data_IF_943963929640
#
_entry.id   IF_943963929640
#
_cell.length_a   1.000
_cell.length_b   1.000
_cell.length_c   1.000
_cell.angle_alpha   90.00
_cell.angle_beta   90.00
_cell.angle_gamma   90.00
#
_symmetry.space_group_name_H-M   'P 1'
#
loop_
_entity.id
_entity.type
_entity.pdbx_description
1 polymer ?
#
# COMPACT_ATOMS: atom_id res chain seq x y z
N UNK A 1 -31.35 7.84 43.19
CA UNK A 1 -32.04 9.05 42.77
C UNK A 1 -33.59 9.02 43.76
N UNK A 2 -34.83 8.03 43.30
CA UNK A 2 -35.88 7.71 43.53
C UNK A 2 -35.86 7.23 44.90
N UNK A 3 -34.76 6.11 45.38
CA UNK A 3 -35.19 5.72 47.16
C UNK A 3 -34.89 6.77 48.02
N UNK A 4 -33.66 7.64 47.55
CA UNK A 4 -32.74 8.72 48.50
C UNK A 4 -34.18 9.35 48.78
N UNK A 5 -34.83 9.96 47.30
CA UNK A 5 -36.24 10.93 47.73
C UNK A 5 -37.16 10.25 48.06
N UNK A 6 -37.29 9.27 48.20
CA UNK A 6 -39.00 8.31 48.63
C UNK A 6 -38.20 8.37 50.48
N UNK A 7 -36.90 8.17 50.69
CA UNK A 7 -36.57 7.76 52.20
C UNK A 7 -36.46 9.77 52.95
N UNK A 8 -36.38 10.67 52.21
CA UNK A 8 -36.00 11.72 52.32
C UNK A 8 -37.54 12.33 53.42
N UNK A 9 -38.43 11.88 52.23
CA UNK A 9 -39.78 12.40 52.30
C UNK A 9 -40.40 11.87 52.95
N UNK A 10 -40.47 10.51 53.03
CA UNK A 10 -40.70 9.54 54.80
C UNK A 10 -40.48 10.30 55.64
N UNK A 11 -38.97 10.46 55.73
CA UNK A 11 -38.50 11.61 57.55
C UNK A 11 -39.09 12.81 57.02
N UNK A 12 -39.44 13.50 56.10
CA UNK A 12 -40.16 14.73 56.65
C UNK A 12 -41.37 14.78 56.71
N UNK A 13 -42.06 13.84 56.29
CA UNK A 13 -43.33 13.32 56.64
C UNK A 13 -43.69 12.88 58.07
N UNK A 14 -43.04 12.12 58.92
CA UNK A 14 -42.43 11.80 60.37
C UNK A 14 -42.07 13.03 61.10
N UNK A 15 -41.50 13.64 60.80
CA UNK A 15 -41.23 14.97 60.96
C UNK A 15 -42.25 15.61 61.64
N UNK A 16 -43.09 15.77 60.21
CA UNK A 16 -44.24 16.28 60.41
C UNK A 16 -45.49 16.29 61.32
N UNK A 17 -45.28 14.48 61.65
CA UNK A 17 -46.11 14.36 62.69
C UNK A 17 -45.36 14.66 64.06
N UNK A 18 -44.08 14.17 64.56
CA UNK A 18 -43.36 14.33 65.47
C UNK A 18 -43.91 15.78 65.58
N UNK A 19 -43.79 17.02 65.15
CA UNK A 19 -43.88 18.52 65.64
C UNK A 19 -45.35 18.54 65.79
N UNK A 20 -46.41 17.91 65.29
CA UNK A 20 -47.85 18.07 65.82
C UNK A 20 -47.50 17.47 67.16
N UNK A 21 -47.07 16.37 67.10
CA UNK A 21 -47.37 15.71 68.60
C UNK A 21 -46.98 16.33 69.50
N UNK A 22 -45.36 17.24 69.37
CA UNK A 22 -45.15 17.97 70.26
C UNK A 22 -45.68 18.75 70.74
N UNK A 23 -46.88 19.60 70.04
CA UNK A 23 -47.87 20.85 70.35
C UNK A 23 -48.87 20.30 70.89
N UNK A 24 -48.72 18.93 71.29
CA UNK A 24 -50.21 18.74 71.74
C UNK A 24 -50.18 19.06 73.34
N UNK A 25 -51.17 19.16 73.97
CA UNK A 25 -51.45 19.80 75.56
C UNK A 25 -52.81 19.00 75.82
N UNK A 26 -53.27 18.93 76.88
CA UNK A 26 -54.39 18.49 77.79
C UNK A 26 -55.76 19.05 76.98
N UNK A 27 -55.36 20.05 76.17
CA UNK A 27 -56.38 21.23 75.47
C UNK A 27 -56.66 20.82 74.61
N UNK A 28 -56.09 20.29 73.52
CA UNK A 28 -56.01 20.09 71.99
C UNK A 28 -56.98 19.80 71.45
N UNK A 29 -57.73 19.78 70.29
CA UNK A 29 -58.77 19.29 69.81
C UNK A 29 -58.18 18.25 68.82
N UNK A 30 -58.87 17.29 69.19
CA UNK A 30 -58.73 15.76 68.60
C UNK A 30 -58.16 14.75 69.06
N UNK A 31 -57.73 15.03 70.58
CA UNK A 31 -57.14 13.95 71.56
C UNK A 31 -58.52 13.14 71.91
N UNK A 32 -58.10 11.37 72.09
CA UNK A 32 -59.44 10.37 71.79
C UNK A 32 -58.59 9.52 72.39
N UNK A 33 -59.27 8.48 73.38
CA UNK A 33 -58.55 7.12 73.35
C UNK A 33 -58.91 6.19 71.96
N UNK A 34 -57.75 5.64 72.05
CA UNK A 34 -57.35 4.77 70.33
C UNK A 34 -57.26 3.06 71.15
N UNK A 35 -58.12 2.58 70.92
CA UNK A 35 -58.05 0.89 71.22
C UNK A 35 -57.05 0.39 70.50
N UNK A 36 -55.89 -0.64 71.33
CA UNK A 36 -54.89 -1.52 70.58
C UNK A 36 -53.64 -1.07 70.76
N UNK A 37 -53.62 0.13 70.66
CA UNK A 37 -52.14 0.55 69.91
C UNK A 37 -51.29 0.67 71.16
N UNK A 38 -51.79 -0.05 72.22
CA UNK A 38 -51.16 -0.49 73.19
C UNK A 38 -50.06 -1.37 73.79
N UNK A 39 -50.57 -2.56 72.58
CA UNK A 39 -50.44 -3.93 72.31
C UNK A 39 -48.85 -3.83 71.52
N UNK A 40 -47.63 -4.43 71.95
CA UNK A 40 -46.70 -4.59 71.19
C UNK A 40 -46.83 -5.30 69.61
N UNK A 41 -46.29 -4.39 68.72
CA UNK A 41 -46.33 -5.18 67.62
C UNK A 41 -44.84 -5.27 66.42
N UNK A 42 -45.14 -6.84 66.41
CA UNK A 42 -43.58 -6.96 66.03
C UNK A 42 -43.42 -6.79 64.91
N UNK A 43 -44.29 -6.16 63.86
CA UNK A 43 -43.58 -5.58 62.40
C UNK A 43 -43.27 -4.33 62.46
N UNK A 44 -43.29 -3.15 63.19
CA UNK A 44 -42.99 -2.40 63.58
C UNK A 44 -40.91 -2.42 63.48
N UNK A 45 -40.50 -1.34 62.96
CA UNK A 45 -39.19 -1.23 62.71
C UNK A 45 -38.32 -0.40 64.03
N UNK A 46 -37.36 -0.75 64.45
CA UNK A 46 -36.60 -0.69 65.75
C UNK A 46 -35.44 0.49 64.72
N UNK A 47 -35.12 1.72 65.85
CA UNK A 47 -33.98 2.05 65.81
C UNK A 47 -32.72 1.35 64.84
N UNK A 48 -32.52 0.23 65.24
CA UNK A 48 -31.25 0.27 64.77
C UNK A 48 -31.62 -0.27 62.99
N UNK A 49 -33.25 -0.82 62.73
CA UNK A 49 -33.53 -1.45 61.59
C UNK A 49 -33.48 -0.26 60.76
N UNK A 50 -34.05 0.81 61.34
CA UNK A 50 -34.31 1.96 60.45
C UNK A 50 -32.97 2.94 59.93
N UNK A 51 -31.61 2.59 60.80
CA UNK A 51 -30.69 3.49 60.76
C UNK A 51 -29.82 2.66 59.52
N UNK A 52 -29.79 1.37 59.83
CA UNK A 52 -29.82 0.46 58.76
C UNK A 52 -29.77 0.28 57.33
N UNK A 53 -31.62 0.84 57.54
CA UNK A 53 -32.17 1.06 56.17
C UNK A 53 -31.76 2.18 55.73
N UNK A 54 -31.50 3.56 56.05
CA UNK A 54 -31.07 4.80 55.78
C UNK A 54 -29.68 4.88 55.23
N UNK A 55 -28.77 3.91 56.29
CA UNK A 55 -27.23 3.75 55.60
C UNK A 55 -27.10 2.95 54.44
N UNK A 56 -27.97 1.77 54.13
CA UNK A 56 -28.07 0.96 53.43
C UNK A 56 -28.30 1.74 51.70
N UNK A 57 -29.66 2.85 52.05
CA UNK A 57 -29.75 3.44 51.10
C UNK A 57 -28.68 4.33 50.58
N UNK A 58 -28.15 4.80 51.80
CA UNK A 58 -26.47 6.18 51.24
C UNK A 58 -25.39 5.35 50.84
N UNK A 59 -25.26 4.15 50.75
CA UNK A 59 -23.99 3.36 50.54
C UNK A 59 -24.24 2.91 48.91
N UNK A 60 -25.58 2.23 48.98
CA UNK A 60 -26.12 1.63 47.60
C UNK A 60 -26.05 3.23 46.15
N UNK A 61 -26.13 4.66 46.35
CA UNK A 61 -26.53 5.72 46.41
C UNK A 61 -24.92 6.07 45.76
N UNK A 62 -23.79 5.98 46.92
CA UNK A 62 -22.79 6.24 46.72
C UNK A 62 -21.58 5.22 45.52
N UNK A 63 -22.42 4.08 46.20
CA UNK A 63 -21.38 3.26 45.08
C UNK A 63 -22.23 3.15 43.47
N UNK A 64 -23.17 3.30 43.36
CA UNK A 64 -23.39 3.20 42.16
C UNK A 64 -23.24 5.26 41.26
N UNK A 65 -23.09 6.38 41.91
CA UNK A 65 -21.99 7.30 41.53
C UNK A 65 -20.90 7.00 41.10
N UNK A 66 -20.30 6.29 42.28
CA UNK A 66 -18.53 5.78 41.96
C UNK A 66 -19.08 4.64 40.46
N UNK A 67 -19.65 3.77 40.79
CA UNK A 67 -19.55 3.15 38.71
C UNK A 67 -20.01 4.18 37.74
N UNK A 68 -20.76 5.15 38.13
CA UNK A 68 -20.84 5.85 37.17
C UNK A 68 -19.59 7.12 36.61
N UNK A 69 -19.30 7.70 37.59
CA UNK A 69 -17.53 8.02 37.25
C UNK A 69 -16.74 7.18 36.80
N UNK A 70 -16.29 6.47 37.21
CA UNK A 70 -15.74 5.30 36.90
C UNK A 70 -16.41 4.80 35.01
N UNK A 71 -17.31 4.57 35.02
CA UNK A 71 -17.53 4.79 33.74
C UNK A 71 -17.52 6.01 32.69
N UNK A 72 -17.59 6.87 33.35
CA UNK A 72 -17.22 8.19 32.20
C UNK A 72 -15.79 8.43 32.10
N UNK A 73 -15.09 8.07 32.99
CA UNK A 73 -13.56 7.77 32.65
C UNK A 73 -13.30 6.91 31.93
N UNK A 74 -13.35 5.60 31.66
CA UNK A 74 -13.54 4.46 31.03
C UNK A 74 -13.60 4.54 29.80
N UNK A 75 -14.90 5.82 29.64
CA UNK A 75 -15.38 6.13 28.23
C UNK A 75 -14.99 7.15 27.30
N UNK A 76 -13.86 8.36 28.14
CA UNK A 76 -12.92 9.42 27.90
C UNK A 76 -11.74 8.67 26.92
N UNK A 77 -11.53 7.13 28.08
CA UNK A 77 -9.64 6.75 27.64
C UNK A 77 -10.44 6.13 26.76
N UNK A 78 -11.55 5.27 26.06
CA UNK A 78 -12.00 4.75 24.94
C UNK A 78 -11.85 5.41 24.03
N UNK A 79 -12.29 6.75 24.33
CA UNK A 79 -12.50 7.28 22.64
C UNK A 79 -10.89 8.20 22.65
N UNK A 80 -10.19 8.36 23.51
CA UNK A 80 -8.80 8.82 23.18
C UNK A 80 -7.94 8.04 22.65
N UNK A 81 -8.43 5.87 23.38
CA UNK A 81 -7.45 5.48 23.20
C UNK A 81 -7.55 5.15 20.90
N UNK A 82 -9.19 4.90 21.00
CA UNK A 82 -9.51 5.20 19.75
C UNK A 82 -9.01 5.63 18.57
N UNK A 83 -9.08 7.53 19.15
CA UNK A 83 -8.57 8.78 18.52
C UNK A 83 -7.11 8.09 18.15
N UNK A 84 -5.89 8.13 18.72
CA UNK A 84 -4.60 7.64 18.98
C UNK A 84 -4.31 6.22 17.76
N UNK A 85 -5.18 5.42 17.99
CA UNK A 85 -5.28 4.60 16.83
C UNK A 85 -5.41 4.82 15.56
N UNK A 86 -6.88 5.43 15.35
CA UNK A 86 -6.88 6.02 13.75
C UNK A 86 -5.68 6.45 13.37
N UNK A 87 -5.52 7.49 14.70
CA UNK A 87 -4.06 8.46 14.19
C UNK A 87 -3.07 7.79 13.78
N UNK A 88 -2.28 6.75 14.53
CA UNK A 88 -1.21 6.05 14.24
C UNK A 88 -1.47 5.41 12.90
N UNK A 89 -2.78 4.37 12.48
CA UNK A 89 -3.28 3.80 11.95
C UNK A 89 -3.07 4.64 10.17
N UNK A 90 -3.66 5.80 10.57
CA UNK A 90 -3.72 6.59 9.25
C UNK A 90 -1.59 7.09 8.90
N UNK A 91 -0.90 7.62 9.76
CA UNK A 91 0.83 7.73 9.56
C UNK A 91 1.18 6.91 8.95
N UNK A 92 1.24 5.62 9.46
CA UNK A 92 1.46 4.37 8.91
C UNK A 92 1.46 3.77 8.22
N UNK A 93 -0.10 3.88 7.86
CA UNK A 93 -0.57 3.63 5.78
C UNK A 93 -0.09 4.97 4.86
N UNK A 94 -0.33 5.96 5.37
CA UNK A 94 0.75 7.20 4.68
C UNK A 94 2.09 7.08 4.39
N UNK A 95 3.04 6.81 5.36
CA UNK A 95 4.19 6.69 5.59
C UNK A 95 4.53 5.44 4.20
N UNK A 96 3.83 4.03 4.14
CA UNK A 96 4.38 3.05 3.36
C UNK A 96 3.33 3.90 2.01
N UNK A 97 2.36 4.30 1.82
CA UNK A 97 2.26 5.09 0.37
C UNK A 97 2.85 5.70 0.06
N UNK A 98 3.66 6.62 1.00
CA UNK A 98 4.69 7.33 0.56
C UNK A 98 6.23 6.62 -0.07
N UNK A 99 6.65 5.60 1.05
CA UNK A 99 7.79 4.97 0.71
C UNK A 99 7.20 3.91 -0.68
N UNK A 100 6.22 3.47 -1.09
CA UNK A 100 6.17 2.64 -2.11
C UNK A 100 6.22 3.45 -3.49
N UNK A 101 5.66 4.93 -3.27
CA UNK A 101 5.81 6.03 -4.16
C UNK A 101 7.16 6.52 -4.55
N UNK A 102 8.07 6.41 -3.61
CA UNK A 102 9.35 6.97 -4.34
C UNK A 102 9.98 5.65 -4.18
N UNK A 103 9.78 4.53 -4.29
CA UNK A 103 10.52 2.62 -4.56
C UNK A 103 9.67 2.81 -6.15
N UNK A 104 8.62 2.94 -6.53
CA UNK A 104 7.95 2.88 -7.74
C UNK A 104 9.10 4.47 -8.39
N UNK A 105 8.79 5.46 -8.42
CA UNK A 105 9.65 6.46 -9.17
C UNK A 105 10.91 6.58 -9.38
N UNK A 106 11.47 5.06 -8.54
CA UNK A 106 13.26 5.00 -8.64
C UNK A 106 13.01 4.19 -9.28
N UNK A 107 12.14 2.90 -9.41
CA UNK A 107 12.47 1.79 -10.44
C UNK A 107 12.10 2.25 -12.08
N UNK A 108 11.02 3.66 -11.60
CA UNK A 108 10.19 4.10 -13.36
C UNK A 108 11.81 4.88 -13.68
N UNK A 109 12.63 5.60 -13.47
CA UNK A 109 14.24 6.23 -13.45
C UNK A 109 14.57 5.31 -14.16
N UNK A 110 14.95 4.04 -13.17
CA UNK A 110 16.16 2.90 -13.96
C UNK A 110 15.73 2.19 -15.42
N UNK A 111 14.39 2.05 -15.41
CA UNK A 111 13.66 1.57 -16.44
C UNK A 111 13.84 2.52 -17.80
N UNK A 112 14.08 3.87 -17.50
CA UNK A 112 14.06 5.03 -18.48
C UNK A 112 15.66 5.12 -18.82
N UNK A 113 15.91 4.82 -17.91
CA UNK A 113 17.54 4.72 -18.25
C UNK A 113 18.05 3.63 -19.41
N UNK A 114 17.66 2.50 -18.68
CA UNK A 114 17.79 0.98 -19.51
C UNK A 114 17.24 1.37 -21.21
N UNK A 115 15.75 2.05 -20.92
CA UNK A 115 15.53 2.52 -22.29
C UNK A 115 16.42 3.21 -23.01
N UNK A 116 17.05 4.30 -23.02
CA UNK A 116 17.31 5.11 -23.33
C UNK A 116 19.07 4.20 -23.84
N UNK A 117 19.76 3.74 -23.11
CA UNK A 117 20.71 3.02 -23.69
C UNK A 117 20.28 1.70 -24.45
N UNK A 118 19.50 1.22 -24.78
CA UNK A 118 18.34 0.30 -25.67
C UNK A 118 18.41 0.64 -26.57
N UNK A 119 18.16 2.05 -26.21
CA UNK A 119 17.78 2.80 -27.73
C UNK A 119 18.93 3.21 -28.83
N UNK A 120 19.88 3.62 -27.78
CA UNK A 120 21.21 3.96 -28.53
C UNK A 120 22.18 2.07 -29.14
N UNK A 121 22.05 1.45 -28.58
CA UNK A 121 22.38 0.09 -28.87
C UNK A 121 21.72 -0.06 -30.47
N UNK A 122 20.55 -0.25 -29.97
CA UNK A 122 19.51 -0.40 -31.38
C UNK A 122 20.38 0.42 -32.64
N UNK A 123 21.02 1.55 -32.22
CA UNK A 123 20.96 2.81 -33.58
C UNK A 123 22.44 2.26 -33.57
N UNK A 124 23.32 1.83 -32.98
CA UNK A 124 24.66 1.29 -33.35
C UNK A 124 24.99 -0.52 -33.88
N UNK A 125 23.63 -1.01 -33.60
CA UNK A 125 23.82 -2.25 -34.40
C UNK A 125 23.01 -1.43 -35.91
N UNK A 126 21.89 -0.94 -36.02
CA UNK A 126 21.69 -0.94 -37.23
C UNK A 126 22.66 0.02 -38.04
N UNK A 127 23.49 0.81 -37.69
CA UNK A 127 24.87 1.31 -38.04
C UNK A 127 25.79 0.16 -38.90
N UNK A 128 26.29 -0.60 -38.23
CA UNK A 128 26.64 -2.16 -37.97
C UNK A 128 26.37 -2.94 -39.12
N UNK A 129 25.04 -3.17 -39.11
CA UNK A 129 24.39 -4.05 -40.10
C UNK A 129 24.56 -3.17 -41.58
N UNK A 130 24.34 -1.90 -41.38
CA UNK A 130 24.59 -0.87 -42.99
C UNK A 130 26.00 -1.30 -43.19
N UNK A 131 27.25 -1.36 -42.54
CA UNK A 131 28.70 -1.37 -42.89
C UNK A 131 28.56 -2.89 -43.34
N UNK A 132 28.18 -3.98 -42.74
CA UNK A 132 28.41 -5.37 -43.18
C UNK A 132 27.93 -5.06 -44.55
N UNK A 133 26.72 -4.74 -45.07
CA UNK A 133 25.88 -5.15 -46.43
C UNK A 133 27.14 -4.84 -46.92
N UNK A 134 27.33 -3.32 -46.93
CA UNK A 134 28.49 -2.43 -47.63
C UNK A 134 29.83 -3.69 -47.58
N UNK A 135 30.55 -3.66 -47.05
CA UNK A 135 31.64 -4.88 -47.24
C UNK A 135 31.16 -6.11 -47.83
N UNK A 136 30.16 -7.08 -47.70
CA UNK A 136 29.05 -8.01 -48.51
C UNK A 136 29.61 -7.13 -50.06
N UNK A 137 29.17 -6.43 -50.23
CA UNK A 137 29.01 -6.03 -51.49
C UNK A 137 30.57 -5.25 -52.15
N UNK A 138 30.87 -5.04 -51.23
CA UNK A 138 32.46 -4.20 -51.96
C UNK A 138 33.83 -5.77 -51.92
N UNK A 139 33.42 -6.98 -51.15
CA UNK A 139 33.82 -8.43 -51.38
C UNK A 139 33.19 -9.34 -52.44
N UNK A 140 32.59 -9.00 -52.57
CA UNK A 140 31.33 -10.29 -53.79
C UNK A 140 31.45 -9.93 -54.90
N UNK A 141 31.90 -8.40 -55.13
CA UNK A 141 32.19 -7.77 -56.74
C UNK A 141 33.28 -8.66 -57.52
N UNK A 142 34.55 -8.12 -56.14
CA UNK A 142 36.00 -8.70 -56.81
C UNK A 142 35.80 -10.40 -56.50
N UNK A 143 34.87 -11.07 -56.11
CA UNK A 143 35.06 -12.36 -55.90
C UNK A 143 34.33 -12.91 -57.21
N UNK A 144 33.12 -12.35 -57.99
CA UNK A 144 32.62 -12.59 -58.94
C UNK A 144 33.29 -12.02 -59.89
N UNK A 145 34.40 -11.13 -60.04
CA UNK A 145 35.75 -10.82 -61.41
C UNK A 145 36.31 -12.00 -61.19
N UNK A 146 36.86 -12.71 -59.55
CA UNK A 146 38.14 -13.89 -60.03
C UNK A 146 37.39 -14.74 -60.53
N UNK A 147 36.21 -15.22 -60.18
CA UNK A 147 35.48 -16.74 -60.48
C UNK A 147 35.40 -16.72 -61.90
N UNK A 148 34.43 -15.57 -62.61
CA UNK A 148 34.66 -15.25 -63.84
C UNK A 148 36.01 -15.73 -64.44
N UNK A 149 37.08 -15.06 -64.20
CA UNK A 149 38.12 -15.11 -64.74
C UNK A 149 38.61 -16.80 -64.46
N UNK A 150 38.62 -17.04 -63.71
CA UNK A 150 38.46 -18.55 -63.21
C UNK A 150 37.91 -19.84 -64.03
N UNK A 151 36.39 -19.43 -64.19
CA UNK A 151 36.02 -20.07 -65.46
C UNK A 151 36.44 -19.83 -66.99
N UNK A 152 36.32 -18.43 -67.28
CA UNK A 152 37.32 -17.98 -68.85
C UNK A 152 38.52 -18.95 -69.17
N UNK A 153 39.40 -19.62 -68.05
CA UNK A 153 40.23 -20.00 -67.77
C UNK A 153 40.46 -21.44 -67.70
N UNK A 154 39.05 -22.05 -67.37
CA UNK A 154 38.92 -23.46 -67.44
C UNK A 154 38.77 -24.30 -68.99
N UNK A 155 37.94 -22.80 -69.63
CA UNK A 155 37.73 -23.63 -71.02
C UNK A 155 39.18 -23.39 -72.11
N UNK A 156 40.02 -23.64 -71.85
CA UNK A 156 41.57 -23.85 -73.01
C UNK A 156 41.47 -25.23 -73.08
N UNK A 157 41.96 -25.23 -74.02
CA UNK A 157 41.92 -27.07 -74.48
C UNK A 157 43.15 -27.88 -74.81
N UNK A 158 43.32 -28.56 -74.67
CA UNK A 158 44.41 -29.19 -74.34
C UNK A 158 45.85 -29.26 -73.43
N UNK A 159 46.88 -29.03 -74.16
CA UNK A 159 48.11 -28.47 -73.26
C UNK A 159 47.99 -26.91 -72.53
N UNK A 160 47.14 -26.20 -73.66
CA UNK A 160 46.97 -24.49 -72.94
C UNK A 160 46.34 -24.93 -71.64
N UNK A 161 45.23 -25.36 -70.85
CA UNK A 161 44.45 -26.13 -70.31
C UNK A 161 45.80 -26.37 -68.79
N UNK A 162 46.67 -25.23 -68.83
CA UNK A 162 47.50 -25.51 -67.92
C UNK A 162 47.55 -24.49 -66.40
N UNK A 163 47.72 -25.47 -65.31
CA UNK A 163 48.07 -24.68 -63.81
C UNK A 163 48.93 -24.05 -63.83
N UNK A 164 49.07 -23.12 -64.41
CA UNK A 164 49.84 -22.01 -64.29
C UNK A 164 50.17 -21.52 -63.03
N UNK A 165 51.20 -20.74 -62.76
CA UNK A 165 50.95 -19.57 -61.34
C UNK A 165 49.44 -18.83 -61.66
N UNK A 166 49.52 -18.15 -62.17
CA UNK A 166 48.15 -17.07 -62.40
C UNK A 166 46.74 -18.15 -62.10
N UNK A 167 47.04 -19.29 -62.85
CA UNK A 167 45.65 -19.98 -61.91
C UNK A 167 45.65 -20.81 -61.00
N UNK A 168 46.84 -20.64 -59.82
CA UNK A 168 46.77 -21.57 -58.52
C UNK A 168 46.74 -19.99 -57.99
N UNK A 169 46.99 -18.85 -58.45
CA UNK A 169 46.78 -18.03 -57.48
C UNK A 169 45.80 -17.47 -57.48
N UNK A 170 44.78 -17.23 -58.79
CA UNK A 170 43.43 -17.22 -59.01
C UNK A 170 42.10 -18.26 -58.05
N UNK A 171 42.24 -19.45 -57.54
CA UNK A 171 41.81 -20.23 -57.14
C UNK A 171 42.40 -19.71 -55.78
N UNK A 172 43.11 -19.49 -55.45
CA UNK A 172 43.21 -19.12 -53.99
C UNK A 172 42.76 -18.18 -53.55
N UNK A 173 42.66 -16.72 -54.18
CA UNK A 173 42.26 -15.56 -54.36
C UNK A 173 40.37 -15.43 -53.98
N UNK A 174 39.74 -16.67 -55.21
CA UNK A 174 38.59 -17.22 -55.31
C UNK A 174 38.28 -17.68 -53.75
N UNK A 175 38.83 -18.46 -52.94
CA UNK A 175 38.79 -18.99 -51.77
C UNK A 175 38.52 -18.15 -50.76
N UNK A 176 39.82 -17.49 -50.54
CA UNK A 176 39.90 -16.52 -49.36
C UNK A 176 38.61 -15.36 -49.26
N UNK A 177 38.41 -14.73 -50.90
CA UNK A 177 37.44 -14.22 -50.74
C UNK A 177 36.45 -14.71 -50.30
N UNK A 178 35.59 -15.97 -51.04
CA UNK A 178 34.43 -16.77 -50.64
C UNK A 178 34.55 -16.44 -48.79
N UNK A 179 35.67 -17.62 -48.29
CA UNK A 179 35.32 -17.60 -46.83
C UNK A 179 35.39 -15.58 -46.12
N UNK A 180 35.85 -14.80 -47.03
CA UNK A 180 35.88 -13.61 -46.42
C UNK A 180 34.39 -13.15 -46.50
N UNK A 181 33.67 -13.44 -47.90
CA UNK A 181 32.48 -12.78 -47.93
C UNK A 181 31.36 -14.19 -46.56
N UNK A 182 31.91 -14.92 -46.84
CA UNK A 182 30.98 -16.19 -45.98
C UNK A 182 30.65 -15.55 -44.36
N UNK A 183 31.99 -15.33 -43.67
CA UNK A 183 32.54 -14.57 -42.83
C UNK A 183 31.24 -13.79 -42.22
N UNK A 184 31.40 -12.30 -43.67
CA UNK A 184 30.47 -11.37 -43.38
C UNK A 184 29.04 -11.40 -43.09
N UNK A 185 28.44 -12.62 -44.16
CA UNK A 185 27.09 -12.52 -44.19
C UNK A 185 27.08 -13.49 -42.70
N UNK A 186 27.71 -14.41 -41.99
CA UNK A 186 27.33 -14.85 -40.77
C UNK A 186 27.32 -13.74 -39.48
N UNK A 187 28.10 -12.79 -39.51
CA UNK A 187 28.06 -12.02 -38.78
C UNK A 187 26.80 -10.98 -38.91
N UNK A 188 26.22 -10.79 -40.44
CA UNK A 188 25.31 -9.78 -40.50
C UNK A 188 24.01 -10.35 -40.15
N UNK A 189 23.99 -11.94 -39.53
CA UNK A 189 22.60 -12.68 -39.12
C UNK A 189 22.75 -12.31 -37.50
N UNK A 190 23.81 -12.65 -37.21
CA UNK A 190 24.00 -12.56 -35.72
C UNK A 190 23.81 -10.91 -35.48
N UNK A 191 24.28 -9.88 -36.29
CA UNK A 191 23.65 -8.34 -36.08
C UNK A 191 22.23 -7.92 -35.72
N UNK A 192 21.30 -9.01 -36.82
CA UNK A 192 20.19 -9.16 -37.20
C UNK A 192 19.28 -9.46 -36.53
N UNK A 193 19.97 -10.78 -36.19
CA UNK A 193 19.20 -11.39 -34.59
C UNK A 193 19.10 -10.38 -33.56
N UNK A 194 20.59 -10.22 -32.83
CA UNK A 194 21.04 -9.07 -32.13
C UNK A 194 19.74 -7.90 -32.19
N UNK A 195 19.55 -6.97 -32.80
CA UNK A 195 18.49 -5.91 -33.21
C UNK A 195 17.11 -6.58 -32.44
N UNK A 196 16.49 -7.89 -33.67
CA UNK A 196 15.31 -7.95 -33.09
C UNK A 196 15.44 -8.36 -31.50
N UNK A 197 16.32 -9.08 -31.08
CA UNK A 197 16.37 -9.24 -29.67
C UNK A 197 16.01 -7.71 -28.99
N UNK A 198 16.99 -6.75 -29.19
CA UNK A 198 17.14 -5.37 -28.54
C UNK A 198 15.78 -4.69 -28.94
N UNK A 199 14.84 -4.47 -29.95
CA UNK A 199 13.63 -4.47 -30.45
C UNK A 199 12.34 -4.89 -29.64
N UNK A 200 12.98 -6.18 -29.41
CA UNK A 200 11.83 -6.72 -28.42
C UNK A 200 12.00 -6.32 -26.88
N UNK A 201 13.06 -6.57 -26.58
CA UNK A 201 13.36 -5.55 -24.95
C UNK A 201 12.98 -3.93 -25.14
N UNK A 202 13.20 -3.14 -26.05
CA UNK A 202 12.68 -2.08 -25.70
C UNK A 202 11.00 -1.80 -25.48
N UNK A 203 10.25 -2.87 -26.40
CA UNK A 203 8.90 -2.67 -26.45
C UNK A 203 8.76 -3.36 -24.66
N UNK A 204 9.33 -4.23 -24.52
CA UNK A 204 8.81 -4.82 -22.96
C UNK A 204 9.27 -3.62 -21.73
N UNK A 205 10.70 -2.91 -22.16
CA UNK A 205 10.56 -1.97 -21.30
C UNK A 205 9.62 -0.65 -21.71
N UNK A 206 9.19 -0.18 -22.91
CA UNK A 206 8.15 0.62 -23.06
C UNK A 206 7.06 0.44 -22.09
N UNK A 207 6.45 -0.48 -22.10
CA UNK A 207 5.54 -1.55 -21.75
C UNK A 207 5.63 -0.85 -20.07
N UNK A 208 6.70 -1.74 -19.10
CA UNK A 208 6.89 -1.55 -17.97
C UNK A 208 7.17 -0.47 -17.35
N UNK A 209 7.32 0.68 -18.42
CA UNK A 209 7.62 2.13 -17.80
C UNK A 209 6.05 2.79 -17.99
N UNK A 210 5.14 2.38 -18.98
CA UNK A 210 3.81 2.62 -18.87
C UNK A 210 2.76 2.46 -17.96
N UNK A 211 3.30 1.09 -17.35
CA UNK A 211 3.10 0.56 -15.54
C UNK A 211 2.96 1.34 -14.96
N UNK A 212 4.79 1.62 -14.52
CA UNK A 212 5.05 2.37 -13.51
C UNK A 212 4.58 3.40 -13.48
N UNK A 213 4.57 4.46 -14.32
CA UNK A 213 3.95 5.95 -14.67
C UNK A 213 2.14 5.76 -14.38
N UNK A 214 1.48 4.69 -14.53
CA UNK A 214 0.37 4.51 -14.21
C UNK A 214 0.29 4.32 -12.53
N UNK A 215 0.85 3.28 -12.28
CA UNK A 215 1.33 2.75 -10.78
C UNK A 215 1.62 4.31 -9.90
N UNK A 216 2.69 4.65 -10.24
CA UNK A 216 2.71 6.53 -9.59
C UNK A 216 1.98 7.43 -9.13
N UNK A 217 1.10 7.04 -10.54
CA UNK A 217 -0.34 8.51 -10.56
C UNK A 217 -1.40 7.85 -10.06
N UNK A 218 -1.50 6.68 -9.85
CA UNK A 218 -2.62 6.51 -8.60
C UNK A 218 -2.19 6.45 -7.33
N UNK A 219 -0.91 6.03 -7.25
CA UNK A 219 -0.46 5.63 -5.58
C UNK A 219 -0.02 7.52 -5.39
N UNK A 220 0.24 8.60 -5.80
CA UNK A 220 0.31 9.84 -5.44
C UNK A 220 -1.07 10.62 -5.83
N UNK A 221 -1.21 10.78 -6.55
CA UNK A 221 -2.86 11.63 -6.75
C UNK A 221 -4.41 11.02 -6.52
N UNK A 222 -4.45 9.58 -6.60
CA UNK A 222 -5.50 9.12 -6.26
C UNK A 222 -5.48 8.56 -4.50
N UNK A 223 -4.70 7.68 -4.17
CA UNK A 223 -4.78 7.17 -3.13
C UNK A 223 -4.39 8.14 -1.82
N UNK A 224 -2.54 8.95 -2.00
CA UNK A 224 -2.21 9.90 -1.14
C UNK A 224 -3.21 11.20 -0.93
N UNK A 225 -3.96 11.83 -2.31
CA UNK A 225 -4.36 12.87 -2.59
C UNK A 225 -5.46 12.72 -1.72
N UNK A 226 -6.61 11.49 -1.83
CA UNK A 226 -7.89 11.44 -0.81
C UNK A 226 -7.46 11.09 0.06
N UNK A 227 -6.50 11.33 0.89
CA UNK A 227 -5.97 11.27 2.39
C UNK A 227 -5.16 11.65 2.46
N UNK A 228 -5.20 13.16 1.96
CA UNK A 228 -4.64 14.51 2.96
C UNK A 228 -6.01 15.63 3.40
N UNK A 229 -7.08 14.70 3.88
CA UNK A 229 -8.01 15.59 4.54
C UNK A 229 -8.37 14.90 5.88
N UNK A 230 -7.40 14.03 6.44
CA UNK A 230 -7.40 13.44 7.41
C UNK A 230 -5.87 13.85 8.09
N UNK A 231 -5.98 13.63 9.74
CA UNK A 231 -7.12 13.09 10.49
C UNK A 231 -7.66 14.54 11.24
N UNK A 232 -8.91 14.14 11.65
CA UNK A 232 -9.62 14.95 12.50
C UNK A 232 -9.67 16.24 13.16
N UNK A 233 -9.49 17.48 12.29
CA UNK A 233 -9.68 18.65 13.08
C UNK A 233 -10.38 18.26 14.55
N UNK A 234 -9.04 18.64 15.66
CA UNK A 234 -9.22 18.56 16.67
C UNK A 234 -9.96 20.39 17.13
N UNK A 235 -11.03 20.11 16.91
CA UNK A 235 -11.99 21.45 17.45
C UNK A 235 -12.52 21.04 18.78
#
# INVERSE_FOLDING_TARGET
>A
QHELETDVKSKESAIGIDNMCHQLNNYSRGINFYGGIDKFDPTITVPETWAENSNRIIQRSQGERAKSAQLRTDADNLINECANNIWNSWNTTNSALSRRATETLEAKNKLQMHLHKTQQEIFDVEKSIELLRKAIMDKSNPLKVAQTRLEARSHRRDVELCRDGAHTRLVQEVQELGDSVETLHRKLQEAESQHQQLLRTRSNLEQDLHVKVNSLFIDREKCLGMRRSFPISAT
#
